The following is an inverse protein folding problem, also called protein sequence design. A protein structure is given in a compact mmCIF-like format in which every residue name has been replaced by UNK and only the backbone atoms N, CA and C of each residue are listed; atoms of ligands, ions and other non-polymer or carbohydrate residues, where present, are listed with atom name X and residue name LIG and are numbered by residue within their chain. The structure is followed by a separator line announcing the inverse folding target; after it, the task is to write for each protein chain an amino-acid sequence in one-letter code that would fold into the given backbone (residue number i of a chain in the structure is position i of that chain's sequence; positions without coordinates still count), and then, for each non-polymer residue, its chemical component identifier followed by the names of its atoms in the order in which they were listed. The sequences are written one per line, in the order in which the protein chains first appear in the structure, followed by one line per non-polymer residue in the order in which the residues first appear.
data_IF_737072604893
#
_entry.id   IF_737072604893
#
_cell.length_a   1.000
_cell.length_b   1.000
_cell.length_c   1.000
_cell.angle_alpha   90.00
_cell.angle_beta   90.00
_cell.angle_gamma   90.00
#
_symmetry.space_group_name_H-M   'P 1'
#
loop_
_entity.id
_entity.type
_entity.pdbx_description
1 polymer ?
#
# COMPACT_ATOMS: atom_id res chain seq x y z
N UNK A 1 -29.40 -73.44 23.60
CA UNK A 1 -28.62 -72.58 22.75
C UNK A 1 -28.46 -72.45 20.90
N UNK A 2 -29.05 -71.39 20.39
CA UNK A 2 -28.84 -71.74 18.88
C UNK A 2 -28.56 -70.33 18.86
N UNK A 3 -27.60 -69.71 17.88
CA UNK A 3 -26.82 -67.96 17.91
C UNK A 3 -28.25 -67.42 17.10
N UNK A 4 -27.72 -66.15 17.02
CA UNK A 4 -28.98 -65.00 16.42
C UNK A 4 -28.19 -64.76 14.45
N UNK A 5 -29.18 -64.17 13.88
CA UNK A 5 -28.32 -64.58 12.26
C UNK A 5 -28.24 -62.54 12.50
N UNK A 6 -26.94 -62.33 11.73
CA UNK A 6 -26.20 -61.22 11.51
C UNK A 6 -27.15 -60.66 10.43
N UNK A 7 -27.15 -59.21 11.07
CA UNK A 7 -27.36 -58.32 10.01
C UNK A 7 -26.75 -57.66 8.93
N UNK A 8 -26.54 -58.19 8.00
CA UNK A 8 -25.91 -57.25 6.56
C UNK A 8 -26.59 -55.95 6.04
N UNK A 9 -24.83 -55.55 5.74
CA UNK A 9 -24.77 -54.46 6.42
C UNK A 9 -24.91 -53.86 4.17
N UNK A 10 -26.04 -53.35 3.90
CA UNK A 10 -26.26 -52.75 3.16
C UNK A 10 -25.66 -51.29 2.66
N UNK A 11 -24.69 -51.46 1.76
CA UNK A 11 -24.25 -50.25 1.27
C UNK A 11 -25.39 -49.26 0.70
N UNK A 12 -26.10 -48.19 1.10
CA UNK A 12 -26.77 -47.45 0.65
C UNK A 12 -25.95 -46.42 -0.08
N UNK A 13 -25.77 -46.51 -1.66
CA UNK A 13 -24.64 -45.15 -2.20
C UNK A 13 -25.78 -43.65 -2.01
N UNK A 14 -26.33 -42.94 -0.92
CA UNK A 14 -26.72 -41.36 -0.67
C UNK A 14 -25.50 -40.92 -0.36
N UNK A 15 -24.54 -40.30 -1.65
CA UNK A 15 -23.63 -39.23 -1.01
C UNK A 15 -23.20 -38.31 -2.04
N UNK A 16 -22.64 -38.78 -2.72
CA UNK A 16 -22.52 -37.58 -3.60
C UNK A 16 -23.13 -36.54 -4.44
N UNK A 17 -24.58 -37.31 -4.78
CA UNK A 17 -25.47 -36.55 -5.26
C UNK A 17 -26.12 -35.20 -4.36
N UNK A 18 -26.21 -35.41 -3.34
CA UNK A 18 -26.78 -34.59 -2.25
C UNK A 18 -25.81 -34.23 -2.17
N UNK A 19 -24.24 -34.23 -1.72
CA UNK A 19 -22.88 -33.38 -1.29
C UNK A 19 -22.96 -32.08 -2.49
N UNK A 20 -22.86 -32.95 -2.98
CA UNK A 20 -22.90 -31.37 -4.64
C UNK A 20 -24.08 -30.83 -4.98
N UNK A 21 -25.34 -31.21 -4.37
CA UNK A 21 -26.74 -30.15 -4.53
C UNK A 21 -26.18 -29.05 -3.52
N UNK A 22 -25.79 -29.90 -2.05
CA UNK A 22 -25.61 -28.93 -1.06
C UNK A 22 -24.44 -27.91 -1.11
N UNK A 23 -23.14 -28.49 -1.80
CA UNK A 23 -22.25 -27.45 -2.34
C UNK A 23 -22.46 -26.45 -3.73
N UNK A 24 -23.63 -26.72 -4.36
CA UNK A 24 -23.87 -25.69 -5.31
C UNK A 24 -24.98 -24.65 -4.20
N UNK A 25 -25.85 -25.05 -3.54
CA UNK A 25 -27.15 -24.05 -2.94
C UNK A 25 -26.20 -23.36 -2.02
N UNK A 26 -24.91 -23.77 -0.88
CA UNK A 26 -23.81 -23.01 -0.20
C UNK A 26 -23.61 -21.57 -1.07
N UNK A 27 -23.31 -21.99 -2.63
CA UNK A 27 -22.49 -20.80 -3.36
C UNK A 27 -23.78 -20.12 -3.80
N UNK A 28 -24.99 -20.20 -4.28
CA UNK A 28 -25.84 -19.66 -4.36
C UNK A 28 -26.52 -18.71 -3.04
N UNK A 29 -25.83 -19.10 -1.98
CA UNK A 29 -26.24 -17.66 -0.72
C UNK A 29 -24.94 -16.87 -0.68
N UNK A 30 -25.04 -16.46 -1.72
CA UNK A 30 -23.62 -15.15 -2.11
C UNK A 30 -25.11 -14.23 -2.06
N UNK A 31 -24.88 -12.99 -0.94
CA UNK A 31 -25.73 -11.96 -0.77
C UNK A 31 -26.24 -11.34 -2.03
N UNK A 32 -27.25 -11.26 -2.22
CA UNK A 32 -27.79 -10.51 -3.68
C UNK A 32 -28.27 -9.09 -3.62
N UNK A 33 -28.05 -8.70 -2.17
CA UNK A 33 -28.34 -7.56 -2.00
C UNK A 33 -27.44 -6.05 -1.83
N UNK A 34 -26.00 -6.72 -1.75
CA UNK A 34 -25.14 -5.66 -1.71
C UNK A 34 -23.63 -6.27 -2.33
N UNK A 35 -23.02 -4.84 -3.44
CA UNK A 35 -21.85 -5.33 -3.37
C UNK A 35 -21.04 -4.20 -3.39
N UNK A 36 -19.56 -4.56 -2.97
CA UNK A 36 -18.38 -3.35 -2.57
C UNK A 36 -17.57 -3.99 -3.65
N UNK A 37 -16.47 -2.83 -4.11
CA UNK A 37 -15.54 -2.94 -4.88
C UNK A 37 -14.75 -2.12 -4.38
N UNK A 38 -13.42 -2.49 -4.19
CA UNK A 38 -12.12 -1.85 -3.60
C UNK A 38 -11.07 -1.84 -4.86
N UNK A 39 -10.91 -0.60 -5.32
CA UNK A 39 -9.80 -0.68 -6.35
C UNK A 39 -8.40 -0.75 -5.96
N UNK A 40 -8.04 -0.26 -4.29
CA UNK A 40 -6.59 -0.40 -4.15
C UNK A 40 -6.66 -1.15 -3.00
N UNK A 41 -6.54 -2.32 -2.26
CA UNK A 41 -6.35 -2.96 -0.87
C UNK A 41 -5.19 -2.60 -0.60
N UNK A 42 -4.57 -1.60 -1.04
CA UNK A 42 -3.15 -1.48 -0.20
C UNK A 42 -2.64 0.08 -0.46
N UNK A 43 -2.18 0.92 0.32
CA UNK A 43 -1.93 2.49 0.11
C UNK A 43 -0.62 2.87 0.84
N UNK A 44 0.36 3.23 0.34
CA UNK A 44 1.41 3.87 0.85
C UNK A 44 1.13 5.63 0.84
N UNK A 45 1.51 5.56 2.28
CA UNK A 45 1.32 7.40 2.60
C UNK A 45 2.40 8.23 2.85
N UNK A 46 2.83 9.26 2.84
CA UNK A 46 4.15 9.59 3.91
C UNK A 46 3.26 10.60 5.15
N UNK A 47 4.28 10.83 5.72
CA UNK A 47 3.64 11.84 7.31
C UNK A 47 3.08 13.09 6.29
N UNK A 48 2.08 13.66 6.88
CA UNK A 48 0.75 14.31 6.77
C UNK A 48 0.31 14.75 5.11
N UNK A 49 0.30 13.82 4.52
CA UNK A 49 -0.67 13.38 3.19
C UNK A 49 -1.68 13.56 3.49
N UNK A 50 -2.84 13.54 2.68
CA UNK A 50 -4.26 13.21 2.77
C UNK A 50 -4.67 12.27 1.86
N UNK A 51 -4.87 11.31 2.47
CA UNK A 51 -5.34 9.38 1.32
C UNK A 51 -6.28 9.95 1.45
N UNK A 52 -7.31 8.93 0.24
CA UNK A 52 -8.36 8.67 -0.11
C UNK A 52 -8.59 6.81 0.32
N UNK A 53 -8.99 6.42 0.50
CA UNK A 53 -9.74 5.21 1.29
C UNK A 53 -10.63 4.98 0.00
N UNK A 54 -10.38 4.73 -1.04
CA UNK A 54 -11.96 4.59 -2.59
C UNK A 54 -11.94 3.45 -2.21
N UNK A 55 -13.52 3.32 -2.64
CA UNK A 55 -14.26 2.34 -2.79
C UNK A 55 -15.30 2.24 -3.62
N UNK A 56 -16.30 1.46 -3.73
CA UNK A 56 -17.47 1.64 -4.43
C UNK A 56 -18.30 0.71 -3.99
N UNK A 57 -19.42 0.92 -3.75
CA UNK A 57 -21.03 -0.19 -3.96
C UNK A 57 -22.18 -0.08 -4.41
N UNK A 58 -22.41 -0.99 -4.19
CA UNK A 58 -23.64 -1.33 -4.80
C UNK A 58 -25.21 -1.50 -4.16
N UNK A 59 -25.62 -1.22 -3.94
CA UNK A 59 -27.13 -1.58 -2.97
C UNK A 59 -28.41 -0.98 -3.63
N UNK A 60 -29.03 -1.98 -3.46
CA UNK A 60 -30.99 -1.76 -4.24
C UNK A 60 -31.54 -0.74 -3.54
N UNK A 61 -30.87 -0.94 -1.89
CA UNK A 61 -31.77 0.60 -1.00
C UNK A 61 -31.03 1.20 -0.36
N UNK A 62 -31.34 1.45 0.55
CA UNK A 62 -30.37 3.05 1.45
C UNK A 62 -29.23 1.96 2.22
N UNK A 63 -28.16 1.58 1.97
CA UNK A 63 -27.00 1.17 3.20
C UNK A 63 -26.79 2.07 4.04
N UNK A 64 -26.57 1.39 5.32
CA UNK A 64 -25.72 1.67 6.41
C UNK A 64 -24.10 1.42 6.36
N UNK A 65 -23.38 2.73 5.75
CA UNK A 65 -22.05 2.94 5.83
C UNK A 65 -21.15 2.81 6.85
N UNK A 66 -20.36 2.18 7.26
CA UNK A 66 -19.36 1.91 8.66
C UNK A 66 -17.67 1.59 8.52
N UNK A 67 -16.98 2.81 8.84
CA UNK A 67 -15.36 2.25 8.76
C UNK A 67 -15.13 2.39 9.93
N UNK A 68 -13.98 1.37 10.13
CA UNK A 68 -13.60 0.79 11.51
C UNK A 68 -11.88 0.68 11.26
N UNK A 69 -11.24 1.35 12.47
CA UNK A 69 -9.88 1.10 11.81
C UNK A 69 -9.56 0.40 13.31
N UNK A 70 -8.45 -0.91 12.90
CA UNK A 70 -8.20 -2.04 13.22
C UNK A 70 -6.34 -1.93 13.17
N UNK A 71 -5.69 -1.96 14.35
CA UNK A 71 -4.39 -2.04 14.95
C UNK A 71 -4.00 -3.13 16.08
N UNK A 72 -3.17 -2.97 16.33
CA UNK A 72 -2.67 -3.87 17.34
C UNK A 72 -2.54 -3.36 18.55
N UNK A 73 -3.62 -1.98 18.77
CA UNK A 73 -4.05 -1.85 19.97
C UNK A 73 -5.32 -1.84 20.28
N UNK A 74 -6.05 -2.82 19.35
CA UNK A 74 -7.46 -2.82 19.20
C UNK A 74 -8.42 -2.07 17.89
N UNK A 75 -10.03 -2.36 17.84
CA UNK A 75 -10.71 -1.40 16.76
C UNK A 75 -11.05 -0.42 17.17
N UNK A 76 -11.66 0.58 15.99
CA UNK A 76 -11.80 1.96 16.52
C UNK A 76 -13.04 1.60 15.34
N UNK A 77 -14.18 2.55 16.26
CA UNK A 77 -15.13 3.29 14.77
C UNK A 77 -14.85 4.58 14.16
N UNK A 78 -14.41 4.83 13.10
CA UNK A 78 -13.93 5.64 12.64
C UNK A 78 -15.47 6.92 12.27
N UNK A 79 -16.11 6.01 11.37
CA UNK A 79 -17.61 6.94 11.17
C UNK A 79 -18.64 5.57 10.80
N UNK A 80 -19.44 6.32 10.80
CA UNK A 80 -20.90 5.84 10.30
C UNK A 80 -21.99 6.68 9.47
N UNK A 81 -22.97 6.38 8.55
CA UNK A 81 -23.56 7.09 7.85
C UNK A 81 -25.03 6.45 7.09
N UNK A 82 -25.54 6.64 6.38
CA UNK A 82 -26.20 6.92 5.72
C UNK A 82 -26.31 8.01 4.46
N UNK A 83 -26.03 7.34 3.00
CA UNK A 83 -26.56 8.50 2.13
C UNK A 83 -27.55 9.30 2.54
N UNK A 84 -27.35 11.08 2.31
CA UNK A 84 -27.90 11.89 2.57
C UNK A 84 -28.97 11.95 4.14
N UNK A 85 -28.10 11.34 5.16
CA UNK A 85 -28.04 11.66 6.49
C UNK A 85 -27.02 12.66 6.84
N UNK A 86 -27.00 13.04 8.39
CA UNK A 86 -26.17 13.26 8.94
C UNK A 86 -25.04 12.36 9.12
N UNK A 87 -23.57 12.22 9.09
CA UNK A 87 -22.86 11.36 9.53
C UNK A 87 -21.78 11.60 10.79
N UNK A 88 -21.98 10.36 11.51
CA UNK A 88 -21.35 10.18 12.66
C UNK A 88 -20.50 9.65 12.45
N UNK A 89 -18.89 10.52 12.89
CA UNK A 89 -18.28 10.74 12.86
C UNK A 89 -17.64 10.40 14.47
N UNK A 90 -16.48 9.80 14.89
CA UNK A 90 -16.06 9.04 16.30
C UNK A 90 -14.85 10.58 16.77
N UNK A 91 -15.05 10.88 18.12
CA UNK A 91 -14.48 11.88 18.68
C UNK A 91 -12.71 11.72 18.24
N UNK A 92 -12.46 10.80 18.28
CA UNK A 92 -10.84 10.12 17.71
C UNK A 92 -10.42 10.39 16.27
N UNK A 93 -11.28 10.39 15.54
CA UNK A 93 -11.60 11.29 13.99
C UNK A 93 -11.98 12.11 13.52
N UNK A 94 -12.18 12.87 14.53
CA UNK A 94 -13.18 14.21 14.27
C UNK A 94 -12.53 15.40 13.51
N UNK A 95 -12.62 16.14 12.68
CA UNK A 95 -11.83 16.99 11.99
C UNK A 95 -11.08 16.29 10.98
N UNK A 96 -10.61 15.07 10.92
CA UNK A 96 -9.80 14.58 10.13
C UNK A 96 -10.48 13.65 9.21
N UNK A 97 -12.02 13.47 9.12
CA UNK A 97 -12.25 12.49 8.04
C UNK A 97 -13.45 13.37 7.43
N UNK A 98 -13.22 13.33 5.92
CA UNK A 98 -14.66 13.27 4.94
C UNK A 98 -15.09 12.18 4.57
N UNK A 99 -16.29 12.12 4.40
CA UNK A 99 -17.39 11.02 3.59
C UNK A 99 -17.86 11.36 2.45
N UNK A 100 -17.67 10.56 1.45
CA UNK A 100 -18.51 10.31 0.08
C UNK A 100 -19.45 9.81 0.22
N UNK A 101 -20.42 9.68 -0.80
CA UNK A 101 -21.58 9.09 -1.16
C UNK A 101 -21.52 7.85 -1.64
N UNK A 102 -20.55 7.05 -2.23
CA UNK A 102 -19.76 5.97 -2.94
C UNK A 102 -19.14 5.26 -1.79
N UNK A 103 -19.04 5.53 -0.45
CA UNK A 103 -19.01 5.00 0.90
C UNK A 103 -17.30 5.31 1.13
N UNK A 104 -16.78 5.74 0.18
CA UNK A 104 -15.75 6.61 0.08
C UNK A 104 -14.86 7.05 1.72
N UNK A 105 -13.79 7.20 1.82
CA UNK A 105 -13.29 8.37 3.07
C UNK A 105 -11.99 9.09 2.35
N UNK A 106 -11.89 10.16 3.10
CA UNK A 106 -10.94 10.98 2.75
C UNK A 106 -10.39 11.31 4.18
N UNK A 107 -9.42 10.69 4.81
CA UNK A 107 -8.04 10.94 5.42
C UNK A 107 -7.27 12.21 5.88
N UNK A 108 -7.19 13.15 6.53
CA UNK A 108 -6.57 14.25 6.52
C UNK A 108 -5.06 13.77 7.21
N UNK A 109 -3.98 14.78 7.11
CA UNK A 109 -2.66 14.87 7.88
C UNK A 109 -2.47 13.12 8.35
N UNK A 110 -2.76 12.37 7.77
CA UNK A 110 -1.90 10.70 7.89
C UNK A 110 -0.72 10.89 9.01
N UNK A 111 -0.58 10.12 10.16
CA UNK A 111 0.59 9.97 10.45
C UNK A 111 1.25 8.69 10.56
N UNK A 112 2.45 8.39 11.47
CA UNK A 112 2.69 6.80 11.05
C UNK A 112 2.02 5.85 12.38
N UNK A 113 1.35 6.40 13.31
CA UNK A 113 0.17 6.00 13.60
C UNK A 113 -1.07 5.53 13.47
N UNK A 114 -1.65 5.81 12.03
CA UNK A 114 -2.37 5.84 11.66
C UNK A 114 -2.35 4.47 10.36
N UNK A 115 -0.99 3.91 10.00
CA UNK A 115 -1.04 2.74 9.87
C UNK A 115 -1.89 1.52 10.10
N UNK A 116 -2.43 0.83 9.41
CA UNK A 116 -2.91 -0.46 10.11
C UNK A 116 -4.52 -0.36 8.73
N UNK A 117 -5.72 -1.68 9.25
CA UNK A 117 -6.11 -2.02 8.63
C UNK A 117 -7.50 -1.01 8.50
N UNK A 118 -8.10 -0.74 7.75
CA UNK A 118 -9.29 0.09 8.01
C UNK A 118 -10.17 -0.58 6.74
N UNK A 119 -11.15 -0.83 7.32
CA UNK A 119 -12.14 -2.33 7.69
C UNK A 119 -13.59 -1.28 7.27
N UNK A 120 -14.09 -1.50 5.91
CA UNK A 120 -15.34 -0.99 5.61
C UNK A 120 -16.68 -2.03 5.64
N UNK A 121 -17.81 -1.93 6.26
CA UNK A 121 -18.87 -2.43 6.11
C UNK A 121 -19.92 -1.92 5.70
N UNK A 122 -20.75 -2.40 4.22
CA UNK A 122 -21.73 -2.08 3.96
C UNK A 122 -23.07 -2.93 3.91
N UNK A 123 -23.66 -2.49 5.05
CA UNK A 123 -25.02 -2.96 5.53
C UNK A 123 -26.07 -2.61 4.99
N UNK A 124 -26.97 -2.85 4.16
CA UNK A 124 -28.62 -3.19 3.65
C UNK A 124 -29.43 -3.32 4.66
N UNK A 125 -30.72 -2.45 4.73
CA UNK A 125 -31.69 -2.54 5.55
C UNK A 125 -32.52 -4.10 6.09
N UNK A 126 -32.24 -4.92 4.77
CA UNK A 126 -32.62 -6.29 4.86
C UNK A 126 -31.96 -7.37 5.37
N UNK A 127 -30.86 -6.87 5.89
CA UNK A 127 -29.59 -7.57 6.58
C UNK A 127 -28.93 -8.32 5.39
N UNK A 128 -28.72 -7.67 4.29
CA UNK A 128 -27.69 -7.88 3.60
C UNK A 128 -25.99 -7.24 4.04
N UNK A 129 -25.07 -7.45 3.95
CA UNK A 129 -24.04 -6.94 4.30
C UNK A 129 -23.01 -7.57 3.50
N UNK A 130 -21.37 -6.61 3.42
CA UNK A 130 -20.30 -7.18 2.87
C UNK A 130 -19.70 -5.97 3.44
N UNK A 131 -18.17 -6.52 3.28
CA UNK A 131 -17.34 -5.75 4.03
C UNK A 131 -15.93 -5.70 3.24
N UNK A 132 -14.69 -4.97 3.82
CA UNK A 132 -13.91 -5.26 2.65
C UNK A 132 -12.92 -4.39 3.42
N UNK A 133 -11.45 -4.28 3.32
CA UNK A 133 -10.23 -3.72 4.10
C UNK A 133 -8.96 -3.06 2.78
N UNK A 134 -8.54 -2.13 3.71
CA UNK A 134 -7.72 -0.90 2.66
C UNK A 134 -6.42 -1.52 3.99
N UNK A 135 -5.46 -1.37 3.62
CA UNK A 135 -4.48 -1.68 4.25
C UNK A 135 -3.73 -0.16 4.17
N UNK A 136 -3.24 1.04 5.35
CA UNK A 136 -2.59 1.84 4.64
C UNK A 136 -1.25 1.76 5.75
N UNK A 137 -0.33 2.24 4.75
CA UNK A 137 1.03 1.99 5.51
C UNK A 137 1.82 3.60 4.82
N UNK A 138 2.00 4.43 6.66
CA UNK A 138 2.24 5.78 6.62
C UNK A 138 3.99 5.95 6.81
N UNK A 139 4.82 6.05 5.84
CA UNK A 139 6.22 6.44 6.03
C UNK A 139 6.55 7.75 6.80
N UNK A 140 7.27 7.85 7.40
CA UNK A 140 8.28 8.85 7.49
C UNK A 140 9.48 9.48 6.72
N UNK A 141 9.41 10.51 6.20
CA UNK A 141 10.47 10.20 4.69
C UNK A 141 11.34 11.96 5.47
N UNK A 142 12.48 10.84 6.14
CA UNK A 142 13.25 12.02 7.02
C UNK A 142 14.42 13.00 5.52
N UNK A 143 14.11 14.02 5.17
CA UNK A 143 14.56 14.78 4.46
C UNK A 143 16.07 14.74 4.78
N UNK A 144 16.74 14.35 6.07
CA UNK A 144 18.22 14.02 6.47
C UNK A 144 19.13 12.93 5.13
N UNK A 145 18.19 12.02 4.43
CA UNK A 145 18.57 11.46 3.82
C UNK A 145 19.09 11.72 2.25
N UNK A 146 18.33 12.95 1.75
CA UNK A 146 18.34 13.45 0.30
C UNK A 146 19.52 14.45 0.97
N UNK A 147 19.46 15.23 2.09
CA UNK A 147 20.64 16.29 2.05
C UNK A 147 22.17 15.65 1.98
N UNK A 148 22.05 14.47 2.66
CA UNK A 148 23.48 13.19 3.01
C UNK A 148 23.78 13.15 1.95
N UNK A 149 22.94 12.54 0.81
CA UNK A 149 23.16 12.23 -0.71
C UNK A 149 23.54 13.72 -1.85
N UNK A 150 22.92 15.17 -1.28
CA UNK A 150 23.23 16.11 -2.16
C UNK A 150 24.93 16.54 -1.73
N UNK A 151 25.17 16.32 -0.24
CA UNK A 151 26.42 16.88 0.28
C UNK A 151 27.70 15.70 -0.10
N UNK A 152 27.11 14.61 -0.53
CA UNK A 152 28.36 13.43 -0.51
C UNK A 152 28.52 13.80 -2.58
N UNK A 153 27.15 13.87 -3.15
CA UNK A 153 27.49 14.39 -4.40
C UNK A 153 28.30 15.67 -4.72
N UNK A 154 28.26 16.67 -3.68
CA UNK A 154 29.00 18.25 -4.84
C UNK A 154 30.43 17.39 -3.49
N UNK A 155 30.74 16.97 -2.57
CA UNK A 155 32.04 16.53 -2.40
C UNK A 155 32.82 15.51 -3.20
N UNK A 156 32.03 14.61 -3.96
CA UNK A 156 32.41 13.68 -4.78
C UNK A 156 33.03 14.72 -6.41
N UNK A 157 32.05 15.75 -6.69
CA UNK A 157 32.30 16.73 -7.45
C UNK A 157 33.58 17.59 -7.46
N UNK A 158 33.58 18.17 -5.86
CA UNK A 158 34.82 19.12 -5.79
C UNK A 158 35.79 18.12 -5.67
N UNK A 159 36.33 17.22 -5.13
CA UNK A 159 37.21 16.12 -5.81
C UNK A 159 37.52 15.98 -6.77
N UNK A 160 36.71 15.49 -7.90
CA UNK A 160 36.93 15.09 -9.24
C UNK A 160 37.16 16.70 -9.71
N UNK A 161 37.05 17.66 -9.87
CA UNK A 161 37.38 18.79 -10.17
C UNK A 161 38.91 19.52 -10.04
N UNK A 162 39.38 18.69 -8.43
CA UNK A 162 40.76 18.56 -8.07
C UNK A 162 42.03 17.83 -9.12
N UNK A 163 41.03 16.89 -8.87
CA UNK A 163 41.96 15.68 -9.38
C UNK A 163 42.00 16.01 -11.24
N UNK A 164 41.43 16.59 -11.74
CA UNK A 164 40.94 17.21 -13.38
C UNK A 164 41.98 18.05 -13.64
N UNK A 165 42.05 19.00 -12.51
CA UNK A 165 43.12 20.07 -12.82
C UNK A 165 44.03 19.94 -12.40
N UNK A 166 45.03 18.47 -11.02
CA UNK A 166 46.01 18.48 -11.31
C UNK A 166 46.95 17.65 -12.10
N UNK A 167 45.89 16.47 -12.77
CA UNK A 167 46.25 15.76 -14.28
C UNK A 167 46.55 17.11 -15.12
N UNK A 168 45.92 18.10 -15.92
CA UNK A 168 45.88 19.01 -16.69
C UNK A 168 47.08 20.00 -16.34
N UNK A 169 47.51 20.44 -14.84
CA UNK A 169 48.84 21.05 -14.56
C UNK A 169 50.45 20.00 -14.36
N UNK A 170 49.86 18.52 -14.49
CA UNK A 170 50.99 17.59 -14.57
C UNK A 170 50.91 17.98 -16.13
N UNK A 171 49.93 17.08 -17.16
CA UNK A 171 50.47 16.93 -17.95
C UNK A 171 51.29 18.66 -18.72
N UNK A 172 50.78 19.75 -18.66
CA UNK A 172 50.98 20.75 -19.32
C UNK A 172 52.43 21.03 -18.84
N UNK A 173 53.13 20.61 -17.32
CA UNK A 173 54.45 20.52 -16.90
C UNK A 173 54.92 19.22 -18.03
N UNK A 174 54.54 18.12 -18.06
CA UNK A 174 55.12 17.18 -18.67
C UNK A 174 55.32 17.72 -19.98
N UNK A 175 54.78 17.81 -20.83
CA UNK A 175 54.68 18.81 -21.89
C UNK A 175 55.70 19.79 -22.29
N UNK A 176 55.54 20.81 -21.62
CA UNK A 176 56.91 21.77 -21.54
C UNK A 176 57.93 21.09 -21.08
N UNK A 177 58.31 19.81 -20.41
CA UNK A 177 59.56 19.11 -20.29
C UNK A 177 60.25 18.59 -21.30
N UNK A 178 58.85 18.01 -21.96
CA UNK A 178 59.44 16.83 -23.00
C UNK A 178 59.86 18.13 -24.07
N UNK A 179 59.22 19.10 -24.53
CA UNK A 179 59.58 19.76 -25.63
C UNK A 179 61.10 20.47 -25.12
N UNK A 180 61.30 20.90 -24.02
CA UNK A 180 62.66 21.69 -24.07
C UNK A 180 63.27 20.98 -24.16
N UNK A 181 63.44 19.09 -23.50
CA UNK A 181 63.93 18.20 -23.75
C UNK A 181 64.29 17.61 -25.95
N UNK A 182 63.63 17.99 -26.45
CA UNK A 182 63.52 17.65 -27.69
C UNK A 182 64.13 18.97 -28.51
N UNK A 183 63.98 19.98 -27.98
CA UNK A 183 65.06 21.23 -28.58
C UNK A 183 66.72 20.88 -28.41
N UNK A 184 66.99 20.33 -27.08
CA UNK A 184 67.85 20.40 -26.48
C UNK A 184 68.86 18.97 -27.57
N UNK A 185 68.10 18.15 -27.69
CA UNK A 185 68.70 17.35 -28.25
C UNK A 185 68.76 17.38 -30.11
N UNK A 186 67.92 18.79 -30.61
CA UNK A 186 68.33 18.75 -31.92
C UNK A 186 69.21 19.83 -32.42
N UNK A 187 69.64 20.47 -31.31
CA UNK A 187 70.37 21.69 -31.32
C UNK A 187 72.31 20.94 -30.65
N UNK A 188 71.61 19.35 -30.59
CA UNK A 188 73.20 19.05 -30.42
C UNK A 188 73.59 18.32 -31.86
N UNK A 189 73.98 18.57 -32.99
CA UNK A 189 74.35 18.33 -34.57
C UNK A 189 75.52 17.28 -33.98
N UNK A 190 75.21 15.80 -34.71
CA UNK A 190 76.67 14.78 -34.73
C UNK A 190 78.10 15.73 -35.34
N UNK A 191 78.73 15.36 -34.04
CA UNK A 191 80.73 15.59 -34.21
C UNK A 191 80.69 14.37 -34.80
#
# INVERSE_FOLDING_TARGET
MRPPPRPGRKTGGFSLGILTLCLVAAGCLQSQGVSLYIPHSAINATVQEDILLSVDYYCHGVPTIEWKYTSNWGEQKIVEWKPGTQVNISESHKDRVCTFDNGSIQLFSVGVRDSGYYVITVTEHLGSSQFGSIVLHVSEIRYEDLHFVAVFIALLAAVAAVLISLIWVCNRCAYKFQRKRRHKLKESPAA
#
